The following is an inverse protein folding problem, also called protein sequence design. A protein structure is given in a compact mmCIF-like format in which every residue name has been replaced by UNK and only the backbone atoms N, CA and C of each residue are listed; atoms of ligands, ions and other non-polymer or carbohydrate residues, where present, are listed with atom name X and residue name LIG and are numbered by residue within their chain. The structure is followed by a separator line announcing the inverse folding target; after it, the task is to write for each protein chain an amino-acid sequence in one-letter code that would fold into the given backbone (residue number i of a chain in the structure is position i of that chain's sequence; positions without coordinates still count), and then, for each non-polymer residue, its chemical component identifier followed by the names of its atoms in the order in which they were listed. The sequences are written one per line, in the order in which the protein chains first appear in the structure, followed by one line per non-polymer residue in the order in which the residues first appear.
data_IF_157177966995
#
_entry.id   IF_157177966995
#
_cell.length_a   1.000
_cell.length_b   1.000
_cell.length_c   1.000
_cell.angle_alpha   90.00
_cell.angle_beta   90.00
_cell.angle_gamma   90.00
#
_symmetry.space_group_name_H-M   'P 1'
#
loop_
_entity.id
_entity.type
_entity.pdbx_description
1 polymer ?
#
# COMPACT_ATOMS: atom_id res chain seq x y z
N UNK A 1 -13.47 -72.60 -11.44
CA UNK A 1 -13.74 -71.26 -12.32
C UNK A 1 -13.57 -69.81 -11.60
N UNK A 2 -11.81 -69.82 -11.42
CA UNK A 2 -11.51 -68.71 -10.90
C UNK A 2 -9.87 -67.64 -10.97
N UNK A 3 -9.35 -67.70 -11.86
CA UNK A 3 -7.94 -67.60 -12.47
C UNK A 3 -8.21 -66.36 -13.14
N UNK A 4 -9.16 -65.77 -14.09
CA UNK A 4 -9.20 -64.57 -15.25
C UNK A 4 -9.46 -63.47 -14.16
N UNK A 5 -9.80 -63.22 -13.02
CA UNK A 5 -10.12 -61.83 -12.00
C UNK A 5 -8.55 -61.26 -11.88
N UNK A 6 -7.94 -61.98 -11.33
CA UNK A 6 -6.62 -61.05 -10.92
C UNK A 6 -5.66 -60.87 -12.10
N UNK A 7 -5.70 -60.94 -13.23
CA UNK A 7 -5.22 -60.37 -14.23
C UNK A 7 -5.34 -58.62 -15.19
N UNK A 8 -6.82 -58.83 -14.72
CA UNK A 8 -7.92 -57.68 -15.19
C UNK A 8 -7.48 -56.51 -14.19
N UNK A 9 -7.69 -57.28 -12.89
CA UNK A 9 -7.72 -56.68 -11.72
C UNK A 9 -5.91 -55.60 -11.94
N UNK A 10 -4.86 -56.51 -12.12
CA UNK A 10 -3.75 -56.25 -12.13
C UNK A 10 -3.53 -55.07 -13.24
N UNK A 11 -4.11 -55.17 -14.41
CA UNK A 11 -3.73 -54.50 -15.54
C UNK A 11 -4.89 -52.88 -15.76
N UNK A 12 -5.61 -52.98 -14.84
CA UNK A 12 -6.67 -51.99 -15.02
C UNK A 12 -5.86 -50.66 -13.72
N UNK A 13 -5.11 -51.81 -12.25
CA UNK A 13 -4.36 -50.66 -11.10
C UNK A 13 -3.19 -50.25 -11.82
N UNK A 14 -2.51 -51.07 -13.06
CA UNK A 14 -1.15 -50.36 -13.62
C UNK A 14 -1.67 -49.22 -14.53
N UNK A 15 -2.72 -49.88 -15.47
CA UNK A 15 -3.40 -48.13 -16.17
C UNK A 15 -3.47 -47.16 -15.23
N UNK A 16 -4.30 -47.76 -14.20
CA UNK A 16 -4.73 -45.82 -13.30
C UNK A 16 -3.44 -45.38 -12.60
N UNK A 17 -2.55 -46.05 -11.80
CA UNK A 17 -1.66 -46.03 -11.13
C UNK A 17 -0.46 -45.28 -12.25
N UNK A 18 -0.28 -45.38 -13.78
CA UNK A 18 0.09 -44.73 -14.58
C UNK A 18 -0.54 -43.35 -14.89
N UNK A 19 -1.61 -43.13 -15.17
CA UNK A 19 -2.67 -42.03 -15.23
C UNK A 19 -2.33 -41.31 -13.90
N UNK A 20 -2.74 -41.78 -12.70
CA UNK A 20 -2.54 -41.06 -11.42
C UNK A 20 -1.28 -40.38 -11.30
N UNK A 21 -0.10 -41.37 -11.85
CA UNK A 21 1.32 -40.30 -11.71
C UNK A 21 1.64 -39.19 -12.75
N UNK A 22 1.07 -39.77 -13.67
CA UNK A 22 1.23 -38.55 -14.87
C UNK A 22 0.56 -37.37 -14.37
N UNK A 23 -1.05 -37.30 -13.96
CA UNK A 23 -1.32 -36.25 -13.29
C UNK A 23 -0.89 -35.59 -12.15
N UNK A 24 -0.30 -36.43 -11.06
CA UNK A 24 0.45 -36.04 -9.86
C UNK A 24 1.27 -35.11 -10.31
N UNK A 25 2.32 -35.53 -11.01
CA UNK A 25 3.38 -34.87 -11.50
C UNK A 25 3.17 -33.97 -12.33
N UNK A 26 1.89 -33.47 -13.52
CA UNK A 26 1.41 -32.28 -13.75
C UNK A 26 1.08 -31.30 -12.70
N UNK A 27 0.29 -31.72 -11.58
CA UNK A 27 -0.29 -30.45 -10.93
C UNK A 27 1.00 -30.35 -9.65
N UNK A 28 1.23 -31.35 -9.25
CA UNK A 28 2.80 -31.11 -8.28
C UNK A 28 3.76 -29.92 -9.32
N UNK A 29 4.13 -29.43 -10.54
CA UNK A 29 4.28 -28.59 -10.87
C UNK A 29 3.95 -27.59 -11.45
N UNK A 30 2.44 -27.82 -11.88
CA UNK A 30 1.82 -26.55 -11.59
C UNK A 30 1.10 -25.75 -10.32
N UNK A 31 1.27 -26.92 -9.38
CA UNK A 31 1.42 -26.04 -8.11
C UNK A 31 2.16 -24.99 -7.34
N UNK A 32 3.75 -25.69 -7.48
CA UNK A 32 4.94 -25.08 -7.15
C UNK A 32 5.06 -23.69 -8.36
N UNK A 33 5.40 -23.17 -9.67
CA UNK A 33 5.02 -22.44 -10.14
C UNK A 33 3.62 -21.32 -9.96
N UNK A 34 2.68 -21.93 -9.30
CA UNK A 34 1.14 -21.44 -9.10
C UNK A 34 1.68 -20.43 -7.87
N UNK A 35 1.96 -21.14 -6.98
CA UNK A 35 2.39 -20.53 -5.38
C UNK A 35 3.03 -19.50 -5.61
N UNK A 36 4.17 -19.67 -6.56
CA UNK A 36 5.41 -18.53 -6.89
C UNK A 36 5.09 -17.61 -7.20
N UNK A 37 4.00 -17.41 -8.27
CA UNK A 37 3.36 -16.43 -9.09
C UNK A 37 2.33 -15.51 -8.06
N UNK A 38 1.68 -16.35 -7.05
CA UNK A 38 0.55 -16.40 -5.98
C UNK A 38 1.25 -15.50 -5.01
N UNK A 39 2.49 -15.97 -4.55
CA UNK A 39 2.93 -14.82 -3.38
C UNK A 39 4.13 -13.64 -4.16
N UNK A 40 4.36 -13.89 -5.75
CA UNK A 40 4.88 -12.47 -6.00
C UNK A 40 3.86 -11.76 -5.86
N UNK A 41 2.78 -11.75 -6.78
CA UNK A 41 1.55 -11.07 -6.47
C UNK A 41 0.58 -10.37 -5.38
N UNK A 42 0.95 -11.02 -4.03
CA UNK A 42 0.68 -10.21 -2.83
C UNK A 42 1.94 -9.41 -2.70
N UNK A 43 3.17 -10.32 -2.87
CA UNK A 43 4.21 -9.19 -2.14
C UNK A 43 4.07 -7.97 -2.82
N UNK A 44 4.05 -7.79 -4.14
CA UNK A 44 3.67 -6.73 -5.35
C UNK A 44 2.73 -5.79 -4.83
N UNK A 45 1.66 -6.43 -4.56
CA UNK A 45 0.38 -5.16 -3.97
C UNK A 45 0.57 -5.19 -2.36
N UNK A 46 0.96 -5.42 -1.91
CA UNK A 46 1.40 -4.88 -0.64
C UNK A 46 2.58 -3.55 -0.51
N UNK A 47 3.47 -3.98 -1.50
CA UNK A 47 4.27 -2.84 -2.07
C UNK A 47 3.84 -1.86 -2.51
N UNK A 48 2.65 -1.86 -2.97
CA UNK A 48 2.33 -0.80 -4.27
C UNK A 48 1.39 -0.09 -3.33
N UNK A 49 0.72 -1.14 -1.80
CA UNK A 49 -0.24 -0.47 -1.00
C UNK A 49 0.46 0.45 -0.26
N UNK A 50 1.73 0.17 0.45
CA UNK A 50 2.42 0.85 0.82
C UNK A 50 2.46 2.02 0.28
N UNK A 51 3.82 2.04 -0.67
CA UNK A 51 4.11 2.68 -1.64
C UNK A 51 2.53 4.12 -1.95
N UNK A 52 1.30 3.90 -2.24
CA UNK A 52 0.59 4.27 -2.36
C UNK A 52 -0.37 5.42 -0.95
N UNK A 53 0.15 4.68 -0.01
CA UNK A 53 0.28 5.18 1.39
C UNK A 53 0.90 5.97 1.79
N UNK A 54 2.40 6.48 1.23
CA UNK A 54 3.06 7.44 1.64
C UNK A 54 2.99 8.27 0.42
N UNK A 55 2.81 8.10 -0.96
CA UNK A 55 2.53 9.10 -1.70
C UNK A 55 1.12 10.01 -0.94
N UNK A 56 0.51 9.56 -0.59
CA UNK A 56 -1.13 10.01 0.33
C UNK A 56 -0.80 10.79 1.48
N UNK A 57 0.63 10.61 2.15
CA UNK A 57 1.29 11.24 3.32
C UNK A 57 1.98 12.27 2.21
N UNK A 58 2.61 12.17 1.57
CA UNK A 58 3.07 13.61 0.92
C UNK A 58 2.61 14.16 0.53
N UNK A 59 1.33 13.79 -0.64
CA UNK A 59 0.45 14.75 -1.08
C UNK A 59 0.21 15.70 -0.48
N UNK A 60 -0.51 15.08 1.11
CA UNK A 60 -1.55 15.89 2.32
C UNK A 60 -0.13 16.88 2.72
N UNK A 61 1.43 16.57 3.21
CA UNK A 61 1.98 17.37 3.54
C UNK A 61 2.58 18.67 2.80
N UNK A 62 2.63 18.45 1.28
CA UNK A 62 2.65 19.43 0.12
C UNK A 62 1.76 20.40 0.26
N UNK A 63 0.36 20.04 0.58
CA UNK A 63 -0.62 20.78 0.69
C UNK A 63 -0.69 21.86 1.64
N UNK A 64 -0.25 21.73 3.08
CA UNK A 64 -0.25 22.10 3.67
C UNK A 64 1.28 22.53 3.99
N UNK A 65 2.11 22.41 3.53
CA UNK A 65 3.63 23.01 3.16
C UNK A 65 3.93 24.28 2.73
N UNK A 66 3.01 24.91 1.54
CA UNK A 66 3.22 26.16 1.02
C UNK A 66 2.68 27.39 2.41
N UNK A 67 2.17 26.92 2.98
CA UNK A 67 0.99 27.76 3.58
C UNK A 67 1.84 28.76 4.65
N UNK A 68 3.09 27.77 5.36
CA UNK A 68 4.05 28.45 6.40
C UNK A 68 5.01 29.21 6.01
N UNK A 69 5.30 28.88 4.43
CA UNK A 69 6.67 29.83 3.64
C UNK A 69 5.66 31.64 3.39
N UNK A 70 4.30 30.92 2.64
CA UNK A 70 3.73 32.56 2.44
C UNK A 70 3.04 33.21 3.72
N UNK A 71 3.23 32.62 4.74
CA UNK A 71 2.98 33.32 6.25
C UNK A 71 4.41 34.34 6.38
N UNK A 72 5.53 33.27 6.65
CA UNK A 72 6.56 33.59 6.70
C UNK A 72 7.50 35.08 5.97
N UNK A 73 7.18 34.79 4.54
CA UNK A 73 7.10 36.03 3.80
C UNK A 73 6.51 36.97 4.13
N UNK A 74 4.96 37.18 4.50
CA UNK A 74 4.00 37.92 4.77
C UNK A 74 4.91 38.85 5.92
N UNK A 75 4.97 38.16 7.27
CA UNK A 75 5.09 38.83 8.34
C UNK A 75 6.54 39.12 8.25
N UNK A 76 7.75 38.85 7.48
CA UNK A 76 8.95 39.35 6.91
C UNK A 76 8.90 40.82 6.35
N UNK A 77 7.86 41.23 4.99
CA UNK A 77 7.54 42.12 4.39
C UNK A 77 6.74 43.56 4.94
N UNK A 78 6.17 43.08 6.18
CA UNK A 78 6.25 44.47 7.01
C UNK A 78 5.64 44.76 8.49
N UNK A 79 5.75 45.77 9.47
CA UNK A 79 5.41 45.60 10.60
C UNK A 79 3.95 45.33 10.79
N UNK A 80 3.95 44.33 11.40
CA UNK A 80 2.47 43.57 12.16
C UNK A 80 2.18 43.97 13.72
N UNK A 81 1.03 44.27 14.23
CA UNK A 81 0.49 44.12 15.60
C UNK A 81 0.63 43.38 15.48
N UNK A 82 0.44 42.77 16.86
CA UNK A 82 -0.42 41.73 17.52
C UNK A 82 -1.38 40.95 17.38
N UNK A 83 -2.62 41.90 17.27
CA UNK A 83 -4.11 42.14 17.14
C UNK A 83 -4.12 41.43 15.42
N UNK A 84 -3.27 42.30 14.18
CA UNK A 84 -3.15 42.13 13.12
C UNK A 84 -2.80 40.36 12.78
N UNK A 85 -1.29 39.57 13.50
CA UNK A 85 -0.79 38.79 13.34
C UNK A 85 -2.43 37.17 14.14
N UNK A 86 -2.93 37.90 15.26
CA UNK A 86 -3.95 37.06 15.55
C UNK A 86 -4.86 36.90 14.28
N UNK A 87 -4.92 37.78 13.72
CA UNK A 87 -6.33 38.06 12.89
C UNK A 87 -6.12 37.27 11.70
N UNK A 88 -4.42 36.98 11.70
CA UNK A 88 -3.60 36.55 9.86
C UNK A 88 -4.03 34.93 10.42
N UNK A 89 -3.45 34.55 11.05
CA UNK A 89 -3.93 33.11 12.17
C UNK A 89 -4.91 32.88 12.06
N UNK A 90 -6.04 33.34 12.58
CA UNK A 90 -7.41 33.36 13.00
C UNK A 90 -8.19 32.79 10.90
N UNK A 91 -7.60 33.61 10.22
CA UNK A 91 -8.44 33.74 8.99
C UNK A 91 -7.26 32.41 7.92
N UNK A 92 -6.13 32.16 8.22
CA UNK A 92 -5.70 31.26 7.86
C UNK A 92 -6.15 29.63 8.08
N UNK A 93 -6.53 29.82 9.42
CA UNK A 93 -6.78 28.40 10.15
C UNK A 93 -8.37 28.12 9.25
N UNK A 94 -8.99 29.16 8.84
CA UNK A 94 -10.47 29.09 9.05
C UNK A 94 -10.50 29.28 7.43
N UNK A 95 -9.86 29.17 6.85
CA UNK A 95 -10.17 28.92 5.32
C UNK A 95 -9.29 28.00 4.65
N UNK A 96 -8.68 27.02 5.70
CA UNK A 96 -7.46 25.92 5.19
C UNK A 96 -8.29 24.60 6.15
N UNK A 97 -9.12 23.77 5.71
CA UNK A 97 -9.74 23.06 6.35
C UNK A 97 -8.89 21.70 6.92
N UNK A 98 -7.41 21.75 6.28
CA UNK A 98 -6.46 20.51 6.40
C UNK A 98 -5.60 21.01 7.43
N UNK A 99 -5.88 22.09 7.86
CA UNK A 99 -4.82 22.67 9.27
C UNK A 99 -5.75 23.00 10.26
N UNK A 100 -5.22 22.26 11.52
CA UNK A 100 -5.91 22.06 12.73
C UNK A 100 -5.50 23.43 13.44
N UNK A 101 -4.42 23.81 13.23
CA UNK A 101 -3.62 25.36 14.19
C UNK A 101 -2.81 25.79 13.50
N UNK A 102 -2.49 27.05 13.47
CA UNK A 102 -1.29 28.04 12.97
C UNK A 102 -0.90 28.47 14.44
N UNK A 103 0.75 28.50 14.31
CA UNK A 103 1.57 29.60 15.78
C UNK A 103 2.71 30.51 15.10
N UNK A 104 2.89 31.13 15.20
CA UNK A 104 4.34 32.26 15.34
C UNK A 104 5.14 32.19 16.25
N UNK A 105 5.84 31.79 16.77
CA UNK A 105 6.81 32.10 17.35
C UNK A 105 8.12 33.40 16.83
N UNK A 106 8.25 34.35 18.06
CA UNK A 106 9.61 35.57 17.33
C UNK A 106 10.75 34.52 18.38
N UNK A 107 11.82 35.35 18.11
CA UNK A 107 13.39 34.84 18.38
C UNK A 107 12.63 35.38 19.86
N UNK A 108 13.40 35.13 21.17
CA UNK A 108 13.46 35.08 22.70
C UNK A 108 14.59 36.51 22.57
N UNK A 109 14.28 37.45 22.55
CA UNK A 109 15.11 38.98 22.60
C UNK A 109 16.24 38.29 23.67
#
# INVERSE_FOLDING_TARGET
MSSHRGLTFKLVGLILSSTTLVFFVAFAYNYHESKKALLKNVEESARNLAQSTVYKIETTLQAVQRLPCYLAATIENQPYTREEIERLLRNTVASNSEIFGAAIAFEPH
#
